data_IF_507271095861
#
_entry.id   IF_507271095861
#
_cell.length_a   1.000
_cell.length_b   1.000
_cell.length_c   1.000
_cell.angle_alpha   90.00
_cell.angle_beta   90.00
_cell.angle_gamma   90.00
#
_symmetry.space_group_name_H-M   'P 1'
#
loop_
_entity.id
_entity.type
_entity.pdbx_description
1 polymer ?
#
# COMPACT_ATOMS: atom_id res chain seq x y z
N UNK A 1 27.30 -24.31 48.81
CA UNK A 1 26.95 -23.56 47.09
C UNK A 1 25.92 -24.18 46.77
N UNK A 2 24.62 -23.86 47.05
CA UNK A 2 23.27 -24.54 46.23
C UNK A 2 22.59 -24.07 45.17
N UNK A 3 22.71 -22.61 45.16
CA UNK A 3 22.26 -21.43 44.77
C UNK A 3 22.84 -21.08 43.04
N UNK A 4 24.02 -21.32 43.33
CA UNK A 4 24.77 -20.50 41.88
C UNK A 4 24.01 -21.13 40.46
N UNK A 5 23.40 -22.90 40.33
CA UNK A 5 22.74 -23.09 39.20
C UNK A 5 21.69 -22.39 38.97
N UNK A 6 20.34 -21.76 39.42
CA UNK A 6 19.34 -21.10 39.23
C UNK A 6 19.92 -19.49 38.80
N UNK A 7 21.12 -19.01 39.72
CA UNK A 7 21.78 -17.63 39.16
C UNK A 7 22.28 -17.61 37.80
N UNK A 8 22.99 -18.76 37.55
CA UNK A 8 23.83 -19.01 36.12
C UNK A 8 22.50 -19.09 35.06
N UNK A 9 21.17 -19.76 35.37
CA UNK A 9 20.15 -19.73 34.07
C UNK A 9 19.63 -18.49 33.96
N UNK A 10 19.20 -17.51 35.29
CA UNK A 10 18.36 -16.27 34.92
C UNK A 10 19.47 -15.69 34.09
N UNK A 11 20.94 -15.63 34.32
CA UNK A 11 21.73 -14.63 33.90
C UNK A 11 22.32 -14.83 31.86
N UNK A 12 21.11 -16.51 31.44
CA UNK A 12 21.55 -16.92 30.26
C UNK A 12 20.42 -16.40 29.36
N UNK A 13 19.18 -15.56 30.25
CA UNK A 13 18.10 -15.38 29.70
C UNK A 13 18.53 -13.62 28.78
N UNK A 14 19.29 -13.07 29.57
CA UNK A 14 19.75 -11.85 29.12
C UNK A 14 20.83 -11.72 28.09
N UNK A 15 21.51 -12.97 27.64
CA UNK A 15 22.61 -12.46 26.84
C UNK A 15 21.94 -13.41 25.68
N UNK A 16 20.53 -13.87 25.23
CA UNK A 16 20.17 -14.02 23.89
C UNK A 16 20.22 -12.32 23.23
N UNK A 17 21.13 -12.60 22.32
CA UNK A 17 20.82 -11.27 21.21
C UNK A 17 19.24 -11.00 20.62
N UNK A 18 18.74 -10.63 21.20
CA UNK A 18 17.40 -9.40 20.75
C UNK A 18 18.58 -9.00 19.51
N UNK A 19 18.22 -9.96 18.71
CA UNK A 19 18.59 -9.34 16.84
C UNK A 19 17.32 -8.21 16.99
N UNK A 20 18.29 -6.69 17.27
CA UNK A 20 17.38 -5.59 16.72
C UNK A 20 17.12 -5.73 14.80
N UNK A 21 15.79 -6.12 15.58
CA UNK A 21 15.29 -6.18 14.10
C UNK A 21 15.08 -4.48 13.16
N UNK A 22 15.87 -4.21 12.58
CA UNK A 22 15.18 -2.15 12.41
C UNK A 22 13.86 -2.51 11.87
N UNK A 23 13.28 -1.94 12.64
CA UNK A 23 11.83 -1.70 11.96
C UNK A 23 11.68 -0.55 11.14
N UNK A 24 11.72 -1.09 10.00
CA UNK A 24 11.89 -0.19 8.44
C UNK A 24 11.00 0.11 8.42
N UNK A 25 10.17 1.65 8.13
CA UNK A 25 8.86 1.90 7.54
C UNK A 25 9.20 2.66 6.31
N UNK A 26 8.28 2.31 5.27
CA UNK A 26 8.43 2.38 3.77
C UNK A 26 6.60 3.74 4.06
N UNK A 27 7.04 4.85 2.97
CA UNK A 27 5.62 5.72 2.85
C UNK A 27 5.40 5.74 0.89
N UNK A 28 4.68 5.63 0.72
CA UNK A 28 4.61 5.39 -0.58
C UNK A 28 3.64 6.27 -0.90
N UNK A 29 4.01 6.83 -2.26
CA UNK A 29 2.53 8.20 -3.02
C UNK A 29 3.09 7.86 -4.43
N UNK A 30 2.22 7.40 -4.53
CA UNK A 30 1.35 7.49 -6.12
C UNK A 30 0.30 8.28 -7.17
N UNK A 31 0.77 9.02 -7.78
CA UNK A 31 -0.54 9.57 -8.78
C UNK A 31 -0.64 9.09 -9.97
N UNK A 32 -1.97 8.96 -10.50
CA UNK A 32 -1.97 8.84 -11.78
C UNK A 32 -3.30 9.07 -12.25
N UNK A 33 -2.66 9.85 -13.74
CA UNK A 33 -3.97 10.26 -14.85
C UNK A 33 -4.30 9.38 -15.90
N UNK A 34 -5.45 9.05 -16.39
CA UNK A 34 -5.51 8.51 -17.46
C UNK A 34 -6.51 8.84 -18.49
N UNK A 35 -6.30 9.34 -19.70
CA UNK A 35 -7.64 9.85 -20.77
C UNK A 35 -7.54 9.28 -21.52
N UNK A 36 -8.96 8.68 -21.99
CA UNK A 36 -9.06 7.97 -23.01
C UNK A 36 -10.33 8.08 -23.80
N UNK A 37 -9.95 9.22 -25.30
CA UNK A 37 -10.97 9.74 -25.98
C UNK A 37 -11.01 8.39 -27.20
N UNK A 38 -12.63 8.32 -27.08
CA UNK A 38 -13.34 6.96 -28.57
C UNK A 38 -13.49 7.90 -29.56
N UNK A 39 -14.48 8.98 -29.18
CA UNK A 39 -14.33 9.52 -30.64
C UNK A 39 -14.51 11.34 -30.08
N UNK A 40 -14.81 12.37 -30.70
CA UNK A 40 -14.94 14.04 -30.46
C UNK A 40 -16.16 13.89 -29.03
N UNK A 41 -17.22 12.98 -28.90
CA UNK A 41 -18.15 13.54 -27.97
C UNK A 41 -18.29 12.15 -26.94
N UNK A 42 -17.27 11.20 -26.97
CA UNK A 42 -17.18 9.84 -25.95
C UNK A 42 -15.97 9.46 -25.47
N UNK A 43 -15.36 10.14 -24.37
CA UNK A 43 -14.36 10.05 -23.85
C UNK A 43 -14.81 9.28 -22.12
N UNK A 44 -13.26 8.92 -21.80
CA UNK A 44 -13.18 8.67 -20.00
C UNK A 44 -11.99 8.88 -19.81
N UNK A 45 -12.21 10.10 -18.35
CA UNK A 45 -10.57 10.56 -17.98
C UNK A 45 -10.89 10.29 -16.61
N UNK A 46 -9.95 9.70 -16.12
CA UNK A 46 -9.76 9.08 -14.41
C UNK A 46 -8.58 9.87 -13.82
N UNK A 47 -8.35 10.36 -12.62
CA UNK A 47 -7.64 10.83 -11.97
C UNK A 47 -7.32 9.87 -10.58
N UNK A 48 -6.20 9.35 -9.90
CA UNK A 48 -6.53 8.74 -8.54
C UNK A 48 -4.99 8.91 -8.02
N UNK A 49 -5.14 9.07 -6.84
CA UNK A 49 -3.89 9.56 -5.64
C UNK A 49 -3.94 8.32 -5.07
N UNK A 50 -3.06 7.33 -4.75
CA UNK A 50 -2.85 6.91 -3.61
C UNK A 50 -1.13 6.77 -2.81
N UNK A 51 -1.93 7.16 -1.21
CA UNK A 51 -0.87 7.14 -0.49
C UNK A 51 -1.02 5.32 0.63
N UNK A 52 0.25 4.71 0.61
CA UNK A 52 0.77 4.06 1.66
C UNK A 52 1.50 4.27 2.53
N UNK A 53 1.29 2.97 3.90
CA UNK A 53 2.69 3.35 4.75
C UNK A 53 2.74 1.99 5.22
N UNK A 54 3.85 1.24 5.25
CA UNK A 54 4.35 -0.27 5.32
C UNK A 54 5.20 -0.21 6.03
N UNK A 55 5.36 -0.93 7.26
CA UNK A 55 5.94 -1.46 8.19
C UNK A 55 6.70 -2.51 7.63
N UNK A 56 7.90 -2.69 8.12
CA UNK A 56 8.83 -4.26 7.85
C UNK A 56 8.93 -4.35 9.29
N UNK A 57 8.36 -5.75 9.65
CA UNK A 57 8.96 -5.98 11.04
C UNK A 57 9.76 -7.34 10.96
N UNK A 58 9.97 -7.74 9.72
CA UNK A 58 10.69 -8.85 9.57
C UNK A 58 12.16 -8.68 8.39
N UNK A 59 12.75 -9.57 8.24
CA UNK A 59 14.04 -9.16 6.51
C UNK A 59 12.94 -9.14 5.33
N UNK A 60 11.66 -9.99 5.47
CA UNK A 60 10.86 -10.51 4.28
C UNK A 60 9.42 -10.11 4.36
N UNK A 61 9.11 -9.38 5.77
CA UNK A 61 7.55 -9.33 5.92
C UNK A 61 7.09 -8.16 6.63
N UNK A 62 6.38 -7.53 5.76
CA UNK A 62 6.09 -6.15 5.97
C UNK A 62 4.28 -6.43 6.15
N UNK A 63 3.44 -5.23 6.85
CA UNK A 63 2.32 -4.91 6.67
C UNK A 63 2.42 -3.21 6.36
N UNK A 64 1.24 -3.64 4.83
CA UNK A 64 1.07 -2.33 4.39
C UNK A 64 -0.53 -1.96 4.53
N UNK A 65 -0.66 -0.60 4.52
CA UNK A 65 -2.09 0.31 4.88
C UNK A 65 -1.97 0.85 3.96
N UNK A 66 -2.89 1.31 2.96
CA UNK A 66 -2.93 1.98 1.90
C UNK A 66 -4.01 2.88 1.50
N UNK A 67 -4.54 4.26 0.72
CA UNK A 67 -5.23 4.95 0.63
C UNK A 67 -5.62 5.10 -0.39
N UNK A 68 -6.56 5.42 -1.29
CA UNK A 68 -7.00 5.52 -2.92
C UNK A 68 -7.64 6.68 -2.95
N UNK A 69 -7.45 7.61 -3.17
CA UNK A 69 -8.53 8.77 -3.88
C UNK A 69 -8.97 8.90 -5.55
N UNK A 70 -10.06 8.34 -5.89
CA UNK A 70 -10.27 8.32 -7.75
C UNK A 70 -11.15 9.21 -7.87
N UNK A 71 -11.29 9.67 -9.28
CA UNK A 71 -12.26 10.34 -9.98
C UNK A 71 -12.34 9.98 -11.03
N UNK A 72 -13.14 9.81 -11.71
CA UNK A 72 -13.45 9.20 -13.07
C UNK A 72 -14.82 10.42 -13.85
N UNK A 73 -14.23 10.61 -14.69
CA UNK A 73 -15.38 11.64 -15.44
C UNK A 73 -15.49 11.00 -16.91
N UNK A 74 -16.98 10.45 -17.12
CA UNK A 74 -16.88 9.64 -18.05
C UNK A 74 -18.40 10.94 -19.07
N UNK A 75 -17.79 11.35 -20.25
CA UNK A 75 -18.79 11.84 -21.42
C UNK A 75 -19.23 10.61 -22.47
N UNK A 76 -20.49 10.75 -22.33
CA UNK A 76 -21.24 9.96 -23.19
C UNK A 76 -22.53 10.38 -24.26
N UNK A 77 -22.20 10.22 -25.80
CA UNK A 77 -23.53 10.25 -26.28
C UNK A 77 -24.06 9.25 -27.23
N UNK A 78 -25.13 8.70 -26.81
CA UNK A 78 -25.69 7.39 -27.18
C UNK A 78 -25.83 7.11 -28.98
N UNK A 79 -26.68 7.97 -29.29
CA UNK A 79 -26.72 8.65 -30.54
C UNK A 79 -26.83 10.07 -31.15
N UNK A 80 -26.42 10.70 -32.19
CA UNK A 80 -25.81 11.78 -32.47
C UNK A 80 -27.00 13.02 -32.37
N UNK A 81 -28.46 12.76 -32.26
CA UNK A 81 -29.49 12.87 -31.96
C UNK A 81 -29.56 13.39 -30.02
N UNK A 82 -28.64 12.81 -29.55
CA UNK A 82 -28.78 12.93 -28.04
C UNK A 82 -28.46 14.02 -27.32
N UNK A 83 -28.69 14.48 -26.14
CA UNK A 83 -28.07 15.35 -25.44
C UNK A 83 -26.70 14.97 -24.69
N UNK A 84 -25.28 15.40 -25.15
CA UNK A 84 -24.66 14.79 -24.32
C UNK A 84 -24.98 14.46 -22.61
N UNK A 85 -24.13 13.13 -22.00
CA UNK A 85 -24.35 13.08 -20.47
C UNK A 85 -23.13 12.50 -19.89
N UNK A 86 -22.55 13.55 -18.66
CA UNK A 86 -21.35 13.56 -18.05
C UNK A 86 -21.92 13.02 -16.75
N UNK A 87 -20.85 11.81 -16.56
CA UNK A 87 -21.04 10.92 -15.42
C UNK A 87 -19.85 10.76 -14.81
N UNK A 88 -20.24 11.67 -13.51
CA UNK A 88 -19.14 11.43 -12.22
C UNK A 88 -18.92 10.76 -10.90
N UNK A 89 -17.79 10.18 -11.15
CA UNK A 89 -17.82 8.98 -9.96
C UNK A 89 -16.61 8.96 -9.43
N UNK A 90 -16.86 9.52 -8.26
CA UNK A 90 -15.58 9.42 -6.73
C UNK A 90 -15.29 7.77 -6.49
N UNK A 91 -14.45 7.16 -6.30
CA UNK A 91 -14.04 6.38 -5.41
C UNK A 91 -13.27 6.34 -5.02
N UNK A 92 -13.41 5.44 -3.03
CA UNK A 92 -12.25 5.96 -2.28
C UNK A 92 -11.97 4.13 -2.52
N UNK A 93 -10.80 3.86 -2.13
CA UNK A 93 -10.28 2.48 -1.51
C UNK A 93 -9.62 2.85 -0.43
N UNK A 94 -9.75 1.70 0.57
CA UNK A 94 -8.62 1.51 1.88
C UNK A 94 -8.07 -0.05 1.60
N UNK A 95 -7.00 -0.31 1.74
CA UNK A 95 -6.35 -1.48 1.69
C UNK A 95 -5.23 -1.76 3.32
N UNK A 96 -5.53 -3.14 3.13
CA UNK A 96 -4.73 -3.66 4.43
C UNK A 96 -4.04 -4.37 4.01
N UNK A 97 -2.96 -4.72 3.88
CA UNK A 97 -2.34 -6.28 3.28
C UNK A 97 -0.78 -6.07 3.66
N UNK A 98 -0.56 -7.98 4.34
CA UNK A 98 0.50 -8.73 4.18
C UNK A 98 1.40 -9.08 3.41
N UNK A 99 2.64 -8.48 3.24
CA UNK A 99 3.68 -8.55 2.33
C UNK A 99 4.68 -9.66 2.73
N UNK A 100 4.62 -10.32 1.64
CA UNK A 100 5.96 -11.70 2.00
C UNK A 100 6.67 -11.82 1.02
N UNK A 101 7.88 -11.00 0.86
CA UNK A 101 8.84 -10.92 -0.14
C UNK A 101 10.15 -12.20 -0.71
N UNK A 102 9.48 -12.94 -1.38
CA UNK A 102 10.50 -14.24 -1.12
C UNK A 102 11.87 -13.31 -2.35
N UNK A 103 12.10 -12.42 -2.92
CA UNK A 103 13.14 -12.33 -3.78
C UNK A 103 14.11 -11.64 -2.36
N UNK A 104 15.49 -12.02 -2.29
CA UNK A 104 16.64 -11.90 -1.74
C UNK A 104 16.61 -10.10 -1.77
N UNK A 105 16.61 -9.18 -0.47
CA UNK A 105 16.41 -7.87 -0.35
C UNK A 105 17.86 -7.90 0.03
N UNK A 106 19.08 -7.58 -1.04
CA UNK A 106 20.47 -7.24 -0.41
C UNK A 106 20.28 -5.81 -0.31
N UNK A 107 20.23 -5.63 1.05
CA UNK A 107 20.88 -4.08 2.13
C UNK A 107 21.75 -3.37 1.50
#
# INVERSE_FOLDING_TARGET
>A
MKYSLPILFSWMIFILPIASQALYTEVGFTYGRKKTTFDANNNFDSEYMTGSVSLYFAERVALELSYTDAVSLQNQRASSADVPRTVYQKTQIIGGDLIYVFADRKA
#
